data_IF_212118253028
#
_entry.id   IF_212118253028
#
_cell.length_a   1.000
_cell.length_b   1.000
_cell.length_c   1.000
_cell.angle_alpha   90.00
_cell.angle_beta   90.00
_cell.angle_gamma   90.00
#
_symmetry.space_group_name_H-M   'P 1'
#
loop_
_entity.id
_entity.type
_entity.pdbx_description
1 polymer ?
#
# COMPACT_ATOMS: atom_id res chain seq x y z
N UNK A 1 16.53 -66.44 -0.86
CA UNK A 1 16.86 -65.69 0.55
C UNK A 1 17.02 -64.56 1.32
N UNK A 2 17.28 -63.58 0.40
CA UNK A 2 17.33 -61.97 1.05
C UNK A 2 16.26 -61.01 0.55
N UNK A 3 14.90 -61.75 0.03
CA UNK A 3 13.72 -60.82 0.18
C UNK A 3 12.80 -61.09 1.07
N UNK A 4 13.38 -62.54 2.12
CA UNK A 4 12.21 -62.59 3.22
C UNK A 4 12.50 -62.15 4.36
N UNK A 5 13.52 -61.59 4.34
CA UNK A 5 14.56 -60.88 5.90
C UNK A 5 14.26 -59.21 5.58
N UNK A 6 13.60 -58.71 4.30
CA UNK A 6 13.44 -57.60 4.17
C UNK A 6 11.59 -57.27 4.78
N UNK A 7 10.68 -58.37 4.45
CA UNK A 7 9.21 -57.96 4.92
C UNK A 7 9.10 -58.37 6.39
N UNK A 8 9.89 -58.94 7.09
CA UNK A 8 10.02 -59.34 8.67
C UNK A 8 10.18 -57.67 9.50
N UNK A 9 11.21 -57.26 8.81
CA UNK A 9 11.83 -55.94 9.75
C UNK A 9 10.96 -54.64 8.93
N UNK A 10 9.91 -54.60 8.17
CA UNK A 10 8.80 -53.97 8.07
C UNK A 10 7.39 -53.96 9.01
N UNK A 11 7.68 -55.71 9.09
CA UNK A 11 6.06 -55.94 9.96
C UNK A 11 6.75 -55.81 11.44
N UNK A 12 7.55 -56.00 11.95
CA UNK A 12 8.10 -55.33 13.01
C UNK A 12 7.89 -54.14 13.45
N UNK A 13 8.06 -52.75 12.42
CA UNK A 13 7.67 -51.41 12.34
C UNK A 13 6.36 -51.18 13.03
N UNK A 14 5.51 -52.27 12.84
CA UNK A 14 3.91 -51.79 13.06
C UNK A 14 3.60 -52.28 14.15
N UNK A 15 4.20 -53.19 15.11
CA UNK A 15 3.71 -53.56 16.54
C UNK A 15 4.02 -52.57 17.73
N UNK A 16 4.88 -51.73 17.78
CA UNK A 16 4.87 -51.06 18.97
C UNK A 16 3.33 -50.22 19.21
N UNK A 17 2.63 -50.91 20.74
CA UNK A 17 1.76 -50.47 21.26
C UNK A 17 1.80 -48.60 21.31
N UNK A 18 1.05 -48.40 20.74
CA UNK A 18 -0.02 -47.46 20.95
C UNK A 18 -0.10 -46.91 22.56
N UNK A 19 1.13 -46.64 23.63
CA UNK A 19 0.58 -46.40 24.98
C UNK A 19 0.45 -45.14 24.39
N UNK A 20 -0.99 -44.58 25.04
CA UNK A 20 -1.31 -42.87 25.29
C UNK A 20 -0.73 -42.06 25.90
N UNK A 21 -0.49 -41.71 25.03
CA UNK A 21 -0.01 -40.25 25.88
C UNK A 21 -1.12 -39.92 27.01
N UNK A 22 -0.40 -39.95 27.98
CA UNK A 22 -0.67 -39.51 28.87
C UNK A 22 -0.70 -37.37 28.83
N UNK A 23 -2.21 -37.31 28.67
CA UNK A 23 -2.27 -35.56 28.39
C UNK A 23 -1.94 -34.93 30.15
N UNK A 24 -0.38 -35.32 30.30
CA UNK A 24 0.22 -34.37 31.03
C UNK A 24 -0.29 -33.30 31.21
N UNK A 25 -0.71 -32.17 32.21
CA UNK A 25 -0.62 -31.21 31.93
C UNK A 25 0.16 -30.14 31.38
N UNK A 26 -0.09 -29.44 30.41
CA UNK A 26 1.58 -28.52 29.71
C UNK A 26 1.01 -27.70 31.41
N UNK A 27 2.79 -27.53 31.41
CA UNK A 27 3.32 -26.56 32.31
C UNK A 27 2.86 -25.23 31.97
N UNK A 28 2.02 -24.42 32.52
CA UNK A 28 1.75 -23.10 32.12
C UNK A 28 2.90 -22.46 32.41
N UNK A 29 3.67 -22.56 31.14
CA UNK A 29 4.72 -21.59 30.37
C UNK A 29 4.54 -19.99 30.96
N UNK A 30 4.44 -19.69 32.09
CA UNK A 30 3.63 -18.54 32.72
C UNK A 30 4.49 -17.67 31.84
N UNK A 31 3.86 -16.10 31.54
CA UNK A 31 4.85 -14.61 31.16
C UNK A 31 5.96 -14.58 31.84
N UNK A 32 5.76 -15.19 33.11
CA UNK A 32 7.18 -14.81 33.79
C UNK A 32 8.32 -15.21 33.41
N UNK A 33 8.88 -16.67 32.28
CA UNK A 33 9.96 -16.98 31.34
C UNK A 33 10.32 -15.77 30.89
N UNK A 34 9.30 -15.61 29.86
CA UNK A 34 10.13 -14.14 29.31
C UNK A 34 10.28 -12.72 29.62
N UNK A 35 9.70 -12.82 31.32
CA UNK A 35 10.19 -11.14 31.59
C UNK A 35 11.49 -11.86 32.60
N UNK A 36 11.64 -12.77 32.86
CA UNK A 36 13.36 -13.62 33.38
C UNK A 36 14.22 -13.24 32.02
N UNK A 37 13.66 -13.97 30.89
CA UNK A 37 14.80 -13.35 30.33
C UNK A 37 15.28 -12.15 29.66
N UNK A 38 13.94 -10.94 29.65
CA UNK A 38 14.66 -9.45 29.73
C UNK A 38 15.53 -8.87 30.93
N UNK A 39 14.84 -9.43 31.98
CA UNK A 39 15.60 -9.22 33.54
C UNK A 39 16.98 -9.37 33.54
N UNK A 40 17.15 -10.53 32.72
CA UNK A 40 18.77 -11.28 32.83
C UNK A 40 19.89 -10.24 31.96
N UNK A 41 19.42 -9.48 30.83
CA UNK A 41 20.08 -8.80 30.15
C UNK A 41 20.77 -7.30 30.50
N UNK A 42 20.38 -7.34 32.13
CA UNK A 42 20.04 -5.58 32.48
C UNK A 42 21.61 -5.85 32.93
N UNK A 43 23.01 -6.35 33.13
CA UNK A 43 24.13 -6.07 33.66
C UNK A 43 25.13 -6.11 32.59
N UNK A 44 25.22 -5.65 31.47
CA UNK A 44 25.77 -5.07 30.78
C UNK A 44 25.13 -4.14 29.71
N UNK A 45 25.55 -2.59 29.99
CA UNK A 45 24.98 -1.99 28.95
C UNK A 45 26.22 -2.11 27.96
N UNK A 46 25.86 -2.82 26.80
CA UNK A 46 26.17 -2.89 25.76
C UNK A 46 25.82 -1.64 24.77
N UNK A 47 26.61 -0.80 24.71
CA UNK A 47 25.68 0.05 23.65
C UNK A 47 25.14 -0.51 22.65
N UNK A 48 24.23 -0.39 22.52
CA UNK A 48 23.00 -1.42 21.31
C UNK A 48 23.03 -0.12 20.42
N UNK A 49 23.42 0.86 19.93
CA UNK A 49 23.52 1.90 19.03
C UNK A 49 24.02 0.86 17.49
N UNK A 50 22.97 0.65 16.86
CA UNK A 50 23.07 0.24 16.03
C UNK A 50 24.68 1.33 15.03
N UNK A 51 25.56 0.22 15.05
CA UNK A 51 26.81 0.69 14.59
C UNK A 51 26.68 1.06 13.00
N UNK A 52 26.21 0.12 12.04
CA UNK A 52 25.80 0.64 10.55
C UNK A 52 24.46 0.07 10.47
N UNK A 53 23.73 0.96 9.48
CA UNK A 53 22.32 0.95 8.85
C UNK A 53 22.33 1.06 7.37
N UNK A 54 22.17 0.26 6.25
CA UNK A 54 21.55 0.49 5.20
C UNK A 54 20.15 0.29 4.83
N UNK A 55 20.04 1.19 3.49
CA UNK A 55 18.98 1.29 2.64
C UNK A 55 19.16 1.35 0.91
N UNK A 56 18.64 0.63 0.73
CA UNK A 56 18.49 0.49 -0.93
C UNK A 56 18.17 1.79 -1.42
N UNK A 57 18.71 1.81 -2.50
CA UNK A 57 18.22 3.08 -3.69
C UNK A 57 18.24 2.57 -4.97
N UNK A 58 17.34 2.24 -6.04
CA UNK A 58 17.09 2.19 -7.36
C UNK A 58 17.92 2.95 -8.54
N UNK A 59 19.51 2.56 -9.12
CA UNK A 59 20.24 3.28 -9.64
C UNK A 59 19.61 3.44 -10.81
N UNK A 60 19.28 5.20 -11.28
CA UNK A 60 18.92 5.66 -12.51
C UNK A 60 17.75 6.11 -12.55
N UNK A 61 17.45 6.23 -10.76
CA UNK A 61 15.96 6.70 -10.66
C UNK A 61 15.94 8.30 -10.15
N UNK A 62 15.26 8.92 -10.33
CA UNK A 62 15.05 10.34 -9.96
C UNK A 62 15.24 10.54 -8.42
N UNK A 63 15.51 11.55 -7.89
CA UNK A 63 15.13 11.99 -6.28
C UNK A 63 14.13 12.77 -6.01
N UNK A 64 13.75 13.48 -7.10
CA UNK A 64 12.65 14.61 -6.94
C UNK A 64 11.32 13.53 -6.45
N UNK A 65 10.84 13.64 -5.44
CA UNK A 65 9.58 13.19 -4.64
C UNK A 65 8.53 13.37 -5.50
N UNK A 66 8.40 14.10 -6.70
CA UNK A 66 7.27 14.88 -7.46
C UNK A 66 7.12 13.91 -8.89
N UNK A 67 8.37 13.11 -9.27
CA UNK A 67 8.19 12.51 -10.99
C UNK A 67 8.78 10.93 -10.00
N UNK A 68 9.62 10.89 -8.79
CA UNK A 68 10.02 9.56 -8.88
C UNK A 68 8.92 8.67 -8.63
N UNK A 69 9.05 7.52 -9.43
CA UNK A 69 8.02 6.26 -9.43
C UNK A 69 8.41 5.33 -8.62
N UNK A 70 9.76 4.89 -8.63
CA UNK A 70 10.25 3.67 -7.32
C UNK A 70 10.01 3.97 -6.25
N UNK A 71 9.55 2.90 -5.42
CA UNK A 71 9.15 2.85 -3.90
C UNK A 71 10.49 3.09 -3.08
N UNK A 72 11.85 2.59 -3.56
CA UNK A 72 12.59 2.71 -2.64
C UNK A 72 12.98 4.30 -2.26
N UNK A 73 13.15 4.84 -3.37
CA UNK A 73 13.20 6.74 -3.60
C UNK A 73 12.38 7.23 -2.81
N UNK A 74 10.88 6.61 -2.89
CA UNK A 74 9.91 7.68 -2.48
C UNK A 74 10.23 6.99 -0.45
N UNK A 75 10.27 6.25 -0.20
CA UNK A 75 10.75 5.29 0.96
C UNK A 75 12.10 6.53 1.84
N UNK A 76 13.10 6.69 0.59
CA UNK A 76 14.18 8.15 1.23
C UNK A 76 13.69 8.80 1.44
N UNK A 77 12.26 9.46 0.42
CA UNK A 77 12.02 10.68 0.22
C UNK A 77 11.56 11.00 1.49
N UNK A 78 10.78 10.12 2.28
CA UNK A 78 10.05 10.27 3.82
C UNK A 78 11.47 10.83 4.35
N UNK A 79 12.39 10.98 4.53
CA UNK A 79 13.67 11.19 5.14
C UNK A 79 14.08 12.23 5.02
N UNK A 80 13.68 13.00 3.91
CA UNK A 80 14.74 13.83 3.24
C UNK A 80 13.57 15.05 3.09
N UNK A 81 12.54 14.87 2.84
CA UNK A 81 11.38 15.47 2.56
C UNK A 81 10.41 15.84 3.60
N UNK A 82 9.68 17.11 3.73
CA UNK A 82 8.20 16.97 4.49
C UNK A 82 6.94 18.00 3.83
N UNK A 83 6.37 17.40 4.04
CA UNK A 83 4.66 18.04 3.78
C UNK A 83 4.05 18.94 4.93
N UNK A 84 2.90 19.19 4.13
CA UNK A 84 1.75 20.37 4.81
C UNK A 84 1.31 19.24 5.98
N UNK A 85 1.12 17.95 5.55
CA UNK A 85 0.54 16.85 6.67
C UNK A 85 1.29 15.99 6.43
N UNK A 86 1.10 14.76 7.10
CA UNK A 86 1.41 13.62 7.11
C UNK A 86 0.32 12.52 7.28
N UNK A 87 0.17 11.28 7.03
CA UNK A 87 -1.27 10.80 7.05
C UNK A 87 -0.41 9.77 8.48
N UNK A 88 -1.76 9.62 9.60
CA UNK A 88 -0.96 8.36 10.52
C UNK A 88 -1.71 7.05 9.72
N UNK A 89 -1.75 6.16 10.55
CA UNK A 89 -2.06 4.83 10.05
C UNK A 89 -3.66 4.36 10.32
N UNK A 90 -4.31 5.36 10.82
CA UNK A 90 -5.83 5.44 10.57
C UNK A 90 -5.76 6.61 9.40
N UNK A 91 -4.86 6.92 8.69
CA UNK A 91 -5.29 7.70 7.64
C UNK A 91 -6.07 9.33 8.00
N UNK A 92 -6.05 9.52 8.82
CA UNK A 92 -5.76 10.95 9.74
C UNK A 92 -4.89 12.30 8.75
N UNK A 93 -5.08 13.07 9.07
CA UNK A 93 -3.54 14.19 8.36
C UNK A 93 -3.71 14.54 9.89
N UNK A 94 -2.02 14.65 10.04
CA UNK A 94 -1.02 15.23 10.72
C UNK A 94 -0.88 16.69 10.65
N UNK A 95 -0.48 17.47 10.99
CA UNK A 95 0.03 18.59 10.78
C UNK A 95 1.57 18.17 10.82
N UNK A 96 2.07 18.88 9.98
CA UNK A 96 4.13 18.88 9.35
C UNK A 96 4.11 20.24 9.59
N UNK A 97 4.25 20.54 7.95
CA UNK A 97 4.80 21.79 7.89
C UNK A 97 3.60 22.92 7.97
N UNK A 98 2.32 22.05 8.07
CA UNK A 98 1.18 23.33 8.56
C UNK A 98 1.03 23.63 10.01
N UNK A 99 1.13 24.48 10.45
CA UNK A 99 1.29 25.36 11.70
C UNK A 99 -0.26 25.64 11.95
N UNK A 100 -1.38 26.05 11.44
CA UNK A 100 -3.02 25.95 11.03
C UNK A 100 -3.42 25.74 9.38
N UNK A 101 -4.77 25.65 9.79
CA UNK A 101 -5.77 25.88 8.30
C UNK A 101 -7.11 26.03 8.81
N UNK A 102 -7.66 27.09 8.09
CA UNK A 102 -8.71 26.94 8.23
C UNK A 102 -9.41 27.36 6.31
N UNK A 103 -10.83 26.22 6.54
CA UNK A 103 -11.75 26.49 5.27
C UNK A 103 -12.89 27.16 5.28
N UNK A 104 -12.89 27.81 4.40
CA UNK A 104 -13.84 28.83 4.36
C UNK A 104 -14.88 28.01 3.02
N UNK A 105 -16.35 27.66 3.47
CA UNK A 105 -17.03 26.64 2.61
C UNK A 105 -17.75 27.60 1.44
N UNK A 106 -17.72 29.07 1.68
CA UNK A 106 -18.56 30.42 1.00
C UNK A 106 -17.92 29.84 -0.17
N UNK A 107 -16.66 30.10 -0.33
CA UNK A 107 -15.42 30.33 -1.33
C UNK A 107 -15.08 29.53 -2.10
N UNK A 108 -14.99 27.86 -1.01
CA UNK A 108 -13.83 26.44 -1.52
C UNK A 108 -12.75 27.26 -1.42
N UNK A 109 -12.29 27.53 -0.36
CA UNK A 109 -10.99 28.04 -0.36
C UNK A 109 -10.60 27.20 1.34
N UNK A 110 -9.41 26.76 0.99
CA UNK A 110 -8.16 26.23 2.10
C UNK A 110 -7.10 27.32 2.13
N UNK A 111 -7.28 28.05 3.64
CA UNK A 111 -6.02 29.08 4.26
C UNK A 111 -4.86 28.10 4.90
N UNK A 112 -3.69 28.15 4.16
CA UNK A 112 -2.69 27.58 5.48
C UNK A 112 -1.62 28.50 5.68
N UNK A 113 -1.41 28.57 7.11
CA UNK A 113 -0.21 28.82 7.33
C UNK A 113 1.07 27.75 7.77
N UNK A 114 2.20 28.45 7.01
CA UNK A 114 3.13 27.24 6.92
C UNK A 114 4.11 27.51 8.37
N UNK A 115 4.30 26.61 9.28
CA UNK A 115 5.39 26.89 10.25
C UNK A 115 6.41 28.06 10.06
N UNK A 116 6.82 28.62 10.94
CA UNK A 116 7.67 29.96 10.86
C UNK A 116 9.08 29.05 11.23
N UNK A 117 10.20 29.52 11.18
CA UNK A 117 11.79 28.43 11.61
C UNK A 117 12.04 27.41 11.03
N UNK A 118 11.50 26.66 10.44
CA UNK A 118 11.56 25.74 9.58
C UNK A 118 12.65 26.08 8.52
N UNK A 119 13.68 25.27 8.38
CA UNK A 119 14.96 25.45 7.63
C UNK A 119 14.85 24.37 6.25
N UNK A 120 15.33 24.20 5.36
CA UNK A 120 16.30 23.40 4.42
C UNK A 120 17.24 23.06 4.96
N UNK A 121 17.79 21.80 4.27
CA UNK A 121 19.11 21.13 4.87
C UNK A 121 20.10 22.02 4.46
N UNK A 122 20.28 22.94 3.34
CA UNK A 122 21.20 23.91 2.87
C UNK A 122 20.98 25.49 4.06
N UNK A 123 20.69 25.52 4.92
CA UNK A 123 19.79 26.41 6.06
C UNK A 123 18.94 27.54 5.32
N UNK A 124 18.79 27.57 4.22
CA UNK A 124 17.74 28.58 3.99
C UNK A 124 16.43 28.18 4.71
N UNK A 125 15.85 29.62 4.61
CA UNK A 125 14.44 29.13 5.33
C UNK A 125 13.17 28.58 4.07
N UNK A 126 12.40 27.84 4.37
CA UNK A 126 11.07 27.21 4.16
C UNK A 126 10.21 28.27 4.30
N UNK A 127 9.20 28.64 2.78
CA UNK A 127 8.13 29.62 2.57
C UNK A 127 6.71 29.05 2.10
N UNK A 128 6.08 29.78 2.42
CA UNK A 128 5.08 29.57 1.61
C UNK A 128 5.36 29.32 0.26
N UNK A 129 6.12 29.53 -0.40
CA UNK A 129 6.18 30.18 -2.01
C UNK A 129 7.04 29.02 -2.09
N UNK A 130 7.81 28.06 -1.57
CA UNK A 130 8.38 26.80 -1.84
C UNK A 130 6.60 25.93 -2.04
N UNK A 131 6.34 25.78 -0.72
CA UNK A 131 4.97 24.82 -0.98
C UNK A 131 4.01 25.15 -2.05
N UNK A 132 3.95 26.47 -2.64
CA UNK A 132 3.26 26.95 -3.82
C UNK A 132 3.70 26.42 -4.94
N UNK A 133 5.42 26.44 -5.00
CA UNK A 133 5.80 26.26 -6.40
C UNK A 133 5.55 24.62 -5.89
N UNK A 134 5.73 23.65 -5.32
CA UNK A 134 5.78 22.38 -5.11
C UNK A 134 4.21 21.68 -5.37
N UNK A 135 3.53 22.13 -4.58
CA UNK A 135 1.73 21.87 -5.58
C UNK A 135 1.43 22.52 -6.38
N UNK A 136 1.57 23.38 -7.36
CA UNK A 136 1.70 23.37 -8.84
C UNK A 136 2.22 22.47 -9.54
N UNK A 137 3.64 22.13 -9.21
CA UNK A 137 4.37 20.94 -9.67
C UNK A 137 3.68 19.33 -9.42
N UNK A 138 3.01 19.35 -8.44
CA UNK A 138 2.29 18.04 -7.99
C UNK A 138 1.07 17.81 -8.95
N UNK A 139 -0.26 19.03 -9.10
CA UNK A 139 -0.57 18.69 -10.20
C UNK A 139 -0.49 18.80 -11.34
N UNK A 140 0.17 19.14 -11.41
CA UNK A 140 0.84 18.63 -13.32
C UNK A 140 1.52 17.49 -13.46
N UNK A 141 1.46 16.53 -12.11
CA UNK A 141 2.39 15.64 -12.17
C UNK A 141 1.33 14.36 -12.82
N UNK A 142 1.81 13.16 -13.63
CA UNK A 142 1.64 11.92 -13.36
C UNK A 142 0.82 11.08 -12.09
N UNK A 143 1.86 11.78 -10.90
CA UNK A 143 1.72 10.82 -9.72
C UNK A 143 0.29 11.93 -8.67
N UNK A 144 0.29 12.74 -9.07
CA UNK A 144 -0.57 13.91 -7.71
C UNK A 144 -1.57 14.19 -8.46
N UNK A 145 -1.26 14.35 -10.17
CA UNK A 145 -2.47 15.66 -10.70
C UNK A 145 -3.82 15.23 -10.55
N UNK A 146 -4.76 13.64 -10.75
CA UNK A 146 -5.46 13.51 -10.29
C UNK A 146 -6.17 13.54 -8.61
N UNK A 147 -4.82 13.36 -7.77
CA UNK A 147 -5.00 13.28 -6.39
C UNK A 147 -5.76 15.20 -6.26
N UNK A 148 -4.87 16.12 -6.85
CA UNK A 148 -5.22 17.38 -7.10
C UNK A 148 -6.31 17.91 -8.11
N UNK A 149 -7.34 16.69 -8.59
CA UNK A 149 -8.03 17.35 -9.55
C UNK A 149 -8.86 18.66 -9.33
N UNK A 150 -8.98 18.45 -7.76
CA UNK A 150 -10.13 19.78 -7.30
C UNK A 150 -9.74 21.12 -6.71
N UNK A 151 -8.09 20.84 -7.04
CA UNK A 151 -6.93 22.39 -6.15
C UNK A 151 -7.74 22.95 -7.86
N UNK A 152 -8.34 23.87 -7.87
CA UNK A 152 -8.29 25.44 -9.25
C UNK A 152 -7.30 25.46 -9.31
N UNK A 153 -6.87 26.52 -8.13
CA UNK A 153 -5.31 27.33 -8.10
C UNK A 153 -4.99 27.42 -6.70
N UNK A 154 -3.98 27.98 -6.72
CA UNK A 154 -3.04 27.80 -5.38
C UNK A 154 -2.09 29.42 -5.51
N UNK A 155 -1.81 30.02 -4.78
CA UNK A 155 -1.08 31.09 -4.76
C UNK A 155 -0.91 31.82 -2.95
N UNK A 156 0.36 32.20 -2.85
CA UNK A 156 1.31 32.89 -1.57
C UNK A 156 0.29 33.64 -1.08
N UNK A 157 0.27 34.20 -0.03
CA UNK A 157 -0.23 35.61 0.51
C UNK A 157 0.82 36.09 1.20
N UNK A 158 1.67 35.95 1.67
CA UNK A 158 2.86 36.30 2.48
C UNK A 158 3.70 35.56 2.52
N UNK A 159 4.99 35.07 3.26
CA UNK A 159 5.81 34.31 3.32
C UNK A 159 5.69 32.57 4.44
N UNK A 160 4.33 33.01 4.92
CA UNK A 160 3.96 32.06 5.90
C UNK A 160 2.73 31.70 5.31
N UNK A 161 2.04 32.46 4.04
CA UNK A 161 0.35 31.84 4.45
C UNK A 161 0.48 31.56 2.94
N UNK A 162 -0.15 30.62 2.39
CA UNK A 162 -1.27 30.38 1.33
C UNK A 162 -2.47 30.06 1.04
N UNK A 163 -3.05 30.47 -0.14
CA UNK A 163 -4.22 30.10 -0.46
C UNK A 163 -4.45 28.95 -1.65
N UNK A 164 -5.69 27.88 -1.40
CA UNK A 164 -6.16 27.05 -2.22
C UNK A 164 -7.25 27.28 -2.75
N UNK A 165 -7.81 27.53 -3.77
CA UNK A 165 -9.31 27.51 -4.23
C UNK A 165 -9.29 26.44 -5.00
N UNK A 166 -10.76 25.45 -4.24
CA UNK A 166 -11.64 24.64 -4.70
C UNK A 166 -12.18 24.58 -5.64
N UNK A 167 -12.84 23.62 -6.63
CA UNK A 167 -13.52 23.65 -7.42
C UNK A 167 -14.80 23.41 -7.23
N UNK A 168 -14.89 22.84 -6.12
CA UNK A 168 -16.20 21.86 -4.94
C UNK A 168 -15.78 22.38 -3.42
N UNK A 169 -17.02 22.15 -2.63
CA UNK A 169 -16.83 22.18 -1.56
C UNK A 169 -16.09 20.83 -0.89
N UNK A 170 -14.44 20.84 -0.29
CA UNK A 170 -14.30 19.83 0.53
C UNK A 170 -13.68 20.31 1.40
N UNK A 171 -14.21 20.05 2.56
CA UNK A 171 -13.72 20.38 3.63
C UNK A 171 -12.29 19.49 4.19
N UNK A 172 -12.72 18.74 3.73
CA UNK A 172 -11.11 17.30 4.05
C UNK A 172 -9.90 17.61 2.93
N UNK A 173 -10.21 18.62 2.42
CA UNK A 173 -8.60 19.04 1.44
C UNK A 173 -7.30 18.80 1.81
N UNK A 174 -7.22 19.18 3.11
CA UNK A 174 -5.97 18.86 3.65
C UNK A 174 -6.02 17.70 3.81
N UNK A 175 -6.18 16.57 4.04
CA UNK A 175 -5.83 15.25 3.70
C UNK A 175 -5.02 14.69 2.40
N UNK A 176 -5.54 15.35 1.22
CA UNK A 176 -4.53 15.13 -0.03
C UNK A 176 -2.86 15.95 0.12
N UNK A 177 -3.10 16.72 1.06
CA UNK A 177 -1.33 17.69 0.70
C UNK A 177 -0.19 16.91 2.04
N UNK A 178 -0.06 15.77 1.89
CA UNK A 178 0.79 15.05 1.78
C UNK A 178 2.08 14.14 1.28
N UNK A 179 1.94 15.75 0.40
CA UNK A 179 3.00 16.19 -0.87
C UNK A 179 4.33 16.76 -0.69
N UNK A 180 5.31 15.71 -0.68
CA UNK A 180 6.63 16.51 -0.88
C UNK A 180 6.72 17.47 -1.08
N UNK A 181 7.58 18.41 -0.21
CA UNK A 181 7.95 19.62 -0.88
C UNK A 181 9.26 19.84 -0.43
N UNK A 182 9.76 20.45 -1.92
CA UNK A 182 11.39 20.50 -1.98
C UNK A 182 12.03 22.03 -1.68
N UNK A 183 13.01 22.48 -1.79
CA UNK A 183 13.23 24.14 -2.22
C UNK A 183 13.05 24.28 -3.84
N UNK A 184 12.45 25.59 -3.79
CA UNK A 184 12.01 26.25 -5.18
C UNK A 184 13.19 26.30 -6.06
N UNK A 185 13.21 25.32 -7.27
CA UNK A 185 14.00 25.56 -8.16
C UNK A 185 15.50 24.65 -7.81
N UNK A 186 15.25 23.65 -7.06
CA UNK A 186 16.02 22.12 -7.05
C UNK A 186 15.93 21.43 -7.94
N UNK A 187 14.47 21.27 -8.54
CA UNK A 187 14.27 20.06 -8.73
C UNK A 187 15.04 19.39 -10.31
N UNK A 188 16.02 20.13 -10.68
CA UNK A 188 16.80 19.23 -11.38
C UNK A 188 18.27 19.00 -10.92
N UNK A 189 18.23 19.74 -9.40
CA UNK A 189 19.34 18.94 -8.68
C UNK A 189 19.33 17.21 -8.57
N UNK A 190 20.71 16.69 -8.12
CA UNK A 190 20.49 15.04 -8.27
C UNK A 190 19.58 14.89 -7.45
N UNK A 191 19.92 15.57 -6.03
CA UNK A 191 18.98 15.39 -4.69
C UNK A 191 18.40 16.50 -4.62
N UNK A 192 17.27 16.84 -4.98
CA UNK A 192 16.32 18.06 -4.33
C UNK A 192 16.75 18.96 -3.25
N UNK A 193 16.52 19.82 -2.59
CA UNK A 193 16.96 20.37 -1.09
C UNK A 193 15.20 20.43 -0.53
N UNK A 194 15.52 19.43 0.78
CA UNK A 194 14.36 18.91 1.84
C UNK A 194 14.87 19.51 2.85
N UNK A 195 13.24 19.65 3.62
CA UNK A 195 13.69 19.64 5.14
C UNK A 195 13.47 19.00 6.10
N UNK A 196 13.72 17.97 5.56
CA UNK A 196 13.52 16.54 6.21
C UNK A 196 14.91 16.34 7.64
N UNK A 197 14.35 15.24 8.37
CA UNK A 197 15.39 14.74 9.47
C UNK A 197 16.74 14.40 8.53
N UNK A 198 17.15 14.16 7.72
CA UNK A 198 18.58 13.59 7.12
C UNK A 198 18.76 14.55 5.79
N UNK A 199 19.93 14.79 5.56
CA UNK A 199 20.25 15.27 4.03
C UNK A 199 21.51 14.16 3.43
N UNK A 200 21.14 14.06 1.93
CA UNK A 200 21.81 13.47 1.38
C UNK A 200 23.48 13.85 1.17
N UNK A 201 24.32 13.00 1.00
CA UNK A 201 25.87 13.45 1.12
C UNK A 201 26.56 12.13 1.04
N UNK A 202 27.75 12.38 0.23
CA UNK A 202 28.47 11.70 -0.20
C UNK A 202 30.02 12.27 0.69
N UNK A 203 31.00 11.14 0.49
CA UNK A 203 32.21 11.08 0.84
C UNK A 203 32.88 9.68 0.25
N UNK A 204 34.06 9.49 0.78
CA UNK A 204 35.01 8.35 -0.22
C UNK A 204 34.80 7.04 0.24
N UNK A 205 33.63 6.46 1.52
CA UNK A 205 32.80 5.69 1.46
C UNK A 205 31.53 5.52 0.60
N UNK A 206 31.00 6.56 -0.07
CA UNK A 206 30.13 6.19 -0.85
C UNK A 206 28.92 7.44 -1.16
N UNK A 207 27.60 6.98 -0.65
CA UNK A 207 26.81 8.09 -0.76
C UNK A 207 26.02 7.77 0.52
N UNK A 208 25.51 8.62 1.47
CA UNK A 208 24.70 8.06 2.44
C UNK A 208 23.32 8.89 2.65
N UNK A 209 22.96 8.84 3.73
CA UNK A 209 22.32 9.88 4.74
C UNK A 209 22.82 10.88 6.11
N UNK A 210 22.97 11.63 6.19
CA UNK A 210 23.63 12.19 6.93
C UNK A 210 22.55 13.00 8.10
N UNK A 211 22.62 12.62 9.51
CA UNK A 211 21.06 13.22 10.35
C UNK A 211 21.48 15.07 10.28
N UNK A 212 20.49 15.84 10.76
CA UNK A 212 20.51 17.07 10.39
C UNK A 212 20.50 17.25 11.99
N UNK A 213 21.59 17.99 12.24
CA UNK A 213 21.40 18.56 13.84
C UNK A 213 20.55 19.81 14.23
N UNK A 214 20.17 20.95 12.85
CA UNK A 214 19.50 22.06 13.10
C UNK A 214 18.03 21.71 11.87
N UNK A 215 17.68 20.45 12.13
CA UNK A 215 16.18 20.20 11.83
C UNK A 215 15.23 21.12 13.32
N UNK A 216 14.18 21.10 12.67
CA UNK A 216 12.87 22.11 12.91
C UNK A 216 12.30 21.47 14.57
N UNK A 217 12.11 19.89 14.64
CA UNK A 217 11.55 19.54 15.03
C UNK A 217 12.09 19.10 16.32
N UNK A 218 11.91 19.51 17.56
CA UNK A 218 12.69 18.84 19.35
C UNK A 218 12.72 16.83 19.05
N UNK A 219 13.12 16.46 17.81
CA UNK A 219 13.13 14.96 18.09
C UNK A 219 14.52 14.60 17.94
N UNK A 220 15.13 13.57 18.40
CA UNK A 220 16.45 13.29 18.15
C UNK A 220 16.43 11.62 17.08
N UNK A 221 16.75 12.37 15.79
CA UNK A 221 16.70 10.72 14.85
C UNK A 221 17.67 9.72 15.91
N UNK A 222 17.42 8.75 15.49
CA UNK A 222 18.83 7.74 16.54
C UNK A 222 19.35 7.31 15.81
N UNK A 223 19.72 7.20 13.87
CA UNK A 223 20.78 7.68 13.52
C UNK A 223 21.57 8.48 12.83
N UNK A 224 22.64 9.10 13.22
CA UNK A 224 23.90 9.87 12.57
C UNK A 224 23.77 9.29 11.20
N UNK A 225 23.99 8.27 10.29
CA UNK A 225 24.50 8.00 9.03
C UNK A 225 23.64 7.08 8.62
N UNK A 226 22.94 6.94 7.45
CA UNK A 226 22.32 5.56 7.25
C UNK A 226 22.87 5.52 5.72
N UNK A 227 23.65 4.21 5.27
CA UNK A 227 24.28 4.19 4.47
C UNK A 227 23.26 3.70 3.21
N UNK A 228 23.92 4.28 1.86
CA UNK A 228 22.72 3.80 0.91
C UNK A 228 23.42 2.91 -0.37
N UNK A 229 22.67 2.03 -0.66
CA UNK A 229 23.21 0.85 -1.24
C UNK A 229 22.51 1.01 -2.55
N UNK A 230 23.67 1.04 -3.55
CA UNK A 230 22.63 1.19 -4.69
C UNK A 230 22.64 -0.54 -5.33
N UNK A 231 21.11 -0.19 -6.16
CA UNK A 231 20.51 -1.65 -6.29
C UNK A 231 20.01 -1.19 -7.67
N UNK A 232 20.06 -2.06 -8.85
CA UNK A 232 19.90 -2.31 -10.10
C UNK A 232 18.27 -2.37 -10.58
N UNK A 233 17.60 -3.25 -9.61
CA UNK A 233 15.85 -3.74 -9.46
C UNK A 233 15.96 -4.23 -8.47
N UNK A 234 14.19 -4.69 -8.43
CA UNK A 234 14.20 -4.68 -7.07
C UNK A 234 14.77 -6.78 -6.82
N UNK A 235 14.91 -7.43 -7.54
CA UNK A 235 15.50 -8.69 -7.21
C UNK A 235 17.50 -8.24 -6.75
N UNK A 236 18.00 -7.47 -7.19
CA UNK A 236 19.21 -6.69 -6.31
C UNK A 236 18.63 -6.71 -4.89
N UNK A 237 17.82 -5.80 -4.84
CA UNK A 237 17.42 -5.09 -3.21
C UNK A 237 17.07 -5.96 -2.33
N UNK A 238 16.47 -7.22 -2.98
CA UNK A 238 15.79 -8.66 -1.94
C UNK A 238 17.41 -9.29 -2.19
N UNK A 239 18.07 -9.33 -2.97
CA UNK A 239 19.54 -9.74 -2.62
C UNK A 239 20.68 -9.19 -1.50
N UNK A 240 20.38 -7.90 -1.59
CA UNK A 240 21.31 -6.91 -0.26
C UNK A 240 20.79 -7.16 0.70
N UNK A 241 19.35 -7.53 0.77
CA UNK A 241 18.49 -7.62 2.12
C UNK A 241 19.07 -9.00 2.83
N UNK A 242 19.37 -10.28 1.79
CA UNK A 242 19.74 -11.42 2.12
C UNK A 242 21.23 -11.39 2.55
N UNK A 243 21.73 -10.68 2.24
CA UNK A 243 23.30 -10.92 2.32
C UNK A 243 23.78 -9.88 3.39
N UNK A 244 22.89 -9.37 3.87
CA UNK A 244 22.69 -8.33 4.87
C UNK A 244 23.23 -6.68 4.61
N UNK A 245 23.62 -6.49 3.56
CA UNK A 245 24.26 -5.00 2.64
C UNK A 245 23.24 -3.95 2.97
N UNK A 246 21.62 -4.52 3.18
CA UNK A 246 20.61 -3.45 3.67
C UNK A 246 20.20 -3.89 4.68
N UNK A 247 19.57 -3.33 5.74
CA UNK A 247 18.97 -3.81 7.15
C UNK A 247 17.54 -3.84 6.93
N UNK A 248 17.07 -2.83 6.20
CA UNK A 248 15.56 -2.52 5.79
C UNK A 248 14.80 -2.32 4.50
N UNK A 249 14.00 -3.40 3.77
CA UNK A 249 13.65 -3.33 2.55
C UNK A 249 12.00 -3.23 2.68
N UNK A 250 11.46 -2.39 1.96
CA UNK A 250 9.67 -2.13 2.37
C UNK A 250 9.61 -2.78 0.57
N UNK A 251 8.23 -3.47 0.62
CA UNK A 251 7.73 -4.79 -0.35
C UNK A 251 6.70 -4.04 -0.32
N UNK A 252 6.23 -3.86 -1.55
CA UNK A 252 4.42 -3.91 -2.34
C UNK A 252 3.98 -5.01 -2.38
N UNK A 253 3.78 -6.04 -1.69
CA UNK A 253 3.05 -7.75 -2.45
C UNK A 253 2.10 -7.82 -3.50
N UNK A 254 1.40 -6.56 -3.88
CA UNK A 254 0.25 -6.39 -4.90
C UNK A 254 1.50 -5.63 -5.98
N UNK A 255 1.95 -5.17 -6.31
CA UNK A 255 3.08 -4.37 -6.87
C UNK A 255 3.25 -5.44 -8.62
N UNK A 256 3.72 -5.05 -9.75
CA UNK A 256 4.05 -5.61 -10.67
C UNK A 256 5.47 -6.19 -10.53
N UNK A 257 6.52 -5.45 -10.13
CA UNK A 257 7.98 -6.03 -9.77
C UNK A 257 8.10 -5.87 -8.14
N UNK A 258 7.18 -6.99 -7.61
CA UNK A 258 7.39 -7.90 -6.50
C UNK A 258 8.79 -9.18 -6.69
N UNK A 259 9.60 -8.71 -5.62
CA UNK A 259 10.60 -10.21 -5.18
C UNK A 259 10.35 -10.59 -4.64
N UNK A 260 10.78 -12.16 -4.71
CA UNK A 260 10.65 -12.79 -3.09
C UNK A 260 11.63 -12.25 -2.09
N UNK A 261 11.63 -12.13 -0.93
CA UNK A 261 12.58 -11.86 0.06
C UNK A 261 12.59 -13.43 0.42
N UNK A 262 14.00 -13.49 0.50
CA UNK A 262 14.49 -14.38 1.88
C UNK A 262 15.03 -13.62 2.57
N UNK A 263 15.39 -15.18 3.24
CA UNK A 263 16.31 -14.69 5.22
C UNK A 263 15.65 -14.94 6.09
N UNK A 264 16.23 -14.53 7.20
CA UNK A 264 15.19 -14.41 8.36
C UNK A 264 15.13 -12.76 8.62
N UNK A 265 14.37 -12.32 9.60
CA UNK A 265 14.17 -11.02 9.72
C UNK A 265 12.44 -11.18 10.10
N UNK A 266 12.46 -9.71 10.67
CA UNK A 266 11.19 -9.28 11.32
C UNK A 266 10.28 -8.26 10.43
N UNK A 267 9.31 -7.96 10.13
CA UNK A 267 8.21 -7.35 9.39
C UNK A 267 6.95 -6.98 9.64
N UNK A 268 6.57 -5.60 9.89
CA UNK A 268 5.98 -4.89 10.09
C UNK A 268 4.72 -4.70 8.78
N UNK A 269 3.36 -5.03 9.08
CA UNK A 269 2.86 -4.16 8.46
C UNK A 269 2.21 -2.77 8.24
N UNK A 270 2.13 -1.96 7.10
CA UNK A 270 1.61 -0.90 7.00
C UNK A 270 0.04 -0.70 5.97
N UNK A 271 -0.52 -0.30 6.52
CA UNK A 271 -2.01 -0.17 6.01
C UNK A 271 -1.90 1.01 4.95
N UNK A 272 -2.55 0.29 3.87
CA UNK A 272 -2.24 1.52 2.38
C UNK A 272 -3.87 1.40 1.99
N UNK A 273 -3.95 2.75 1.28
CA UNK A 273 -4.83 2.68 0.69
C UNK A 273 -5.58 2.38 -0.71
N UNK A 274 -3.99 1.46 -1.00
CA UNK A 274 -4.58 0.70 -1.94
C UNK A 274 -5.77 -0.80 -2.12
N UNK A 275 -7.21 0.06 -2.98
CA UNK A 275 -8.04 -1.08 -3.32
C UNK A 275 -7.29 -2.28 -4.33
N UNK A 276 -7.88 -3.68 -4.39
CA UNK A 276 -8.08 -4.26 -5.30
C UNK A 276 -9.61 -5.00 -4.45
N UNK A 277 -10.25 -5.24 -6.80
CA UNK A 277 -11.52 -5.01 -6.62
C UNK A 277 -11.65 -5.89 -7.73
N UNK A 278 -13.13 -6.12 -7.80
CA UNK A 278 -13.92 -6.69 -9.58
C UNK A 278 -14.49 -5.55 -9.74
N UNK A 279 -14.66 -5.27 -10.73
CA UNK A 279 -15.30 -4.29 -11.75
C UNK A 279 -16.54 -5.26 -12.39
N UNK A 280 -18.15 -4.78 -12.30
CA UNK A 280 -18.90 -5.57 -13.29
C UNK A 280 -19.21 -4.29 -14.11
N UNK A 281 -19.35 -4.96 -15.41
CA UNK A 281 -20.04 -3.61 -16.36
C UNK A 281 -21.28 -3.95 -16.39
N UNK A 282 -21.76 -3.14 -15.55
CA UNK A 282 -23.79 -2.83 -15.51
C UNK A 282 -24.53 -2.65 -16.43
N UNK A 283 -23.84 -1.95 -17.80
CA UNK A 283 -24.50 -1.62 -18.56
C UNK A 283 -24.84 -2.81 -19.49
N UNK A 284 -24.97 -3.60 -19.59
CA UNK A 284 -25.31 -4.86 -20.83
C UNK A 284 -25.37 -5.91 -19.46
N UNK A 285 -26.12 -7.49 -20.21
CA UNK A 285 -26.95 -8.76 -19.64
C UNK A 285 -25.13 -8.98 -19.51
N UNK A 286 -24.57 -10.01 -18.51
CA UNK A 286 -25.72 -10.65 -17.60
C UNK A 286 -25.91 -9.25 -16.27
N UNK A 287 -25.01 -8.48 -16.18
CA UNK A 287 -24.32 -7.56 -14.81
C UNK A 287 -25.44 -6.26 -15.00
N UNK A 288 -26.53 -6.64 -15.87
CA UNK A 288 -27.50 -5.01 -15.29
C UNK A 288 -28.20 -5.79 -14.28
N UNK A 289 -28.16 -6.83 -14.18
CA UNK A 289 -28.62 -7.52 -12.92
C UNK A 289 -28.18 -7.34 -11.70
N UNK A 290 -28.76 -6.67 -10.43
CA UNK A 290 -28.16 -6.33 -9.00
C UNK A 290 -27.99 -7.55 -8.36
N UNK A 291 -29.21 -8.60 -8.64
CA UNK A 291 -29.48 -9.69 -7.83
C UNK A 291 -27.99 -10.74 -8.08
N UNK A 292 -27.83 -10.66 -9.33
CA UNK A 292 -26.53 -11.57 -9.39
C UNK A 292 -25.56 -10.71 -8.98
N UNK A 293 -25.45 -9.81 -9.16
CA UNK A 293 -23.53 -8.84 -8.60
C UNK A 293 -23.95 -8.98 -7.11
N UNK A 294 -25.06 -9.21 -6.49
CA UNK A 294 -24.92 -9.60 -4.88
C UNK A 294 -24.54 -10.80 -4.63
N UNK A 295 -25.44 -12.06 -5.35
CA UNK A 295 -24.94 -13.10 -5.22
C UNK A 295 -23.71 -13.20 -5.54
N UNK A 296 -23.00 -13.37 -6.60
CA UNK A 296 -21.48 -13.55 -6.98
C UNK A 296 -20.68 -12.85 -5.24
N UNK A 297 -21.10 -11.28 -5.49
CA UNK A 297 -19.95 -11.26 -4.15
C UNK A 297 -19.89 -12.24 -3.02
N UNK A 298 -21.02 -12.81 -2.65
CA UNK A 298 -21.08 -13.72 -1.39
C UNK A 298 -20.23 -14.71 -1.66
N UNK A 299 -19.95 -15.20 -3.26
CA UNK A 299 -18.93 -16.18 -3.33
C UNK A 299 -17.87 -16.12 -3.72
N UNK A 300 -17.47 -14.83 -3.14
CA UNK A 300 -15.88 -14.09 -3.12
C UNK A 300 -14.88 -14.62 -1.98
N UNK A 301 -14.54 -15.59 -2.24
CA UNK A 301 -13.47 -15.93 -0.21
C UNK A 301 -12.56 -14.81 -0.82
N UNK A 302 -12.48 -14.14 -0.60
CA UNK A 302 -11.42 -12.67 -0.20
C UNK A 302 -10.20 -13.32 0.73
N UNK A 303 -10.66 -13.73 1.94
CA UNK A 303 -9.75 -13.72 2.88
C UNK A 303 -9.16 -15.35 2.54
N UNK A 304 -9.69 -16.42 1.91
CA UNK A 304 -8.79 -16.95 0.82
C UNK A 304 -7.57 -16.47 -0.06
N UNK A 305 -8.25 -15.60 -0.40
CA UNK A 305 -7.30 -15.24 -1.53
C UNK A 305 -5.62 -14.20 -1.21
N UNK A 306 -6.22 -13.29 0.52
CA UNK A 306 -5.43 -13.44 1.01
C UNK A 306 -4.53 -13.92 1.87
N UNK A 307 -4.65 -14.89 1.99
CA UNK A 307 -4.19 -16.12 2.90
C UNK A 307 -2.78 -16.61 2.19
N UNK A 308 -3.87 -17.02 0.59
CA UNK A 308 -3.11 -17.65 -0.32
C UNK A 308 -1.88 -16.84 -0.85
N UNK A 309 -1.96 -15.42 -1.36
CA UNK A 309 -0.98 -14.86 -2.28
C UNK A 309 -0.54 -13.95 -1.52
N UNK A 310 -1.09 -13.19 -0.19
CA UNK A 310 -0.43 -12.67 0.32
C UNK A 310 0.04 -12.89 1.50
N UNK A 311 0.17 -14.56 2.00
CA UNK A 311 0.42 -14.92 3.05
C UNK A 311 -0.09 -14.30 4.14
N UNK A 312 -1.39 -13.65 4.22
CA UNK A 312 -2.06 -12.76 5.85
C UNK A 312 -1.51 -11.03 5.64
N UNK A 313 -0.76 -11.19 4.69
CA UNK A 313 -0.18 -9.89 4.97
C UNK A 313 -1.14 -8.66 3.79
N UNK A 314 -2.33 -8.82 4.04
CA UNK A 314 -3.60 -8.31 3.39
C UNK A 314 -4.63 -8.27 4.12
N UNK A 315 -5.54 -6.69 4.20
CA UNK A 315 -7.05 -7.30 4.64
C UNK A 315 -7.96 -7.16 3.96
N UNK A 316 -9.19 -8.04 4.09
CA UNK A 316 -10.30 -7.65 3.42
C UNK A 316 -11.53 -6.66 3.66
N UNK A 317 -11.88 -6.03 2.82
CA UNK A 317 -13.17 -5.00 2.88
C UNK A 317 -14.19 -5.71 2.03
N UNK A 318 -15.51 -5.05 3.15
CA UNK A 318 -16.38 -4.99 2.59
C UNK A 318 -17.06 -3.53 2.28
N UNK A 319 -16.53 -2.71 2.04
CA UNK A 319 -16.77 -1.46 1.64
C UNK A 319 -15.61 -1.19 1.27
N UNK A 320 -15.44 -0.32 0.02
CA UNK A 320 -14.66 0.61 -0.73
C UNK A 320 -13.58 1.58 -0.10
N UNK A 321 -13.27 1.34 1.17
CA UNK A 321 -12.52 1.81 2.17
C UNK A 321 -11.45 0.92 2.39
N UNK A 322 -10.00 1.85 3.05
CA UNK A 322 -9.05 1.05 4.01
C UNK A 322 -9.81 0.31 5.23
N UNK A 323 -9.90 -0.58 5.92
CA UNK A 323 -10.56 -1.32 7.08
C UNK A 323 -9.58 -0.12 8.12
N UNK A 324 -8.58 -0.02 7.92
CA UNK A 324 -7.59 0.97 8.53
C UNK A 324 -8.40 2.38 8.69
N UNK A 325 -9.13 2.61 8.15
CA UNK A 325 -9.81 4.16 8.53
C UNK A 325 -10.65 4.03 9.30
N UNK A 326 -10.73 5.49 10.11
CA UNK A 326 -11.55 6.10 11.37
C UNK A 326 -12.98 5.49 10.80
N UNK A 327 -13.32 5.73 9.29
CA UNK A 327 -14.68 5.85 8.96
C UNK A 327 -14.69 4.92 8.12
N UNK A 328 -14.43 3.70 8.79
CA UNK A 328 -14.84 2.79 7.91
C UNK A 328 -16.04 1.89 8.88
N UNK A 329 -16.70 1.49 8.15
CA UNK A 329 -18.02 0.40 8.89
C UNK A 329 -17.24 -0.66 9.58
N UNK A 330 -17.73 -0.61 10.96
CA UNK A 330 -16.89 -1.80 11.81
C UNK A 330 -17.71 -3.13 12.53
N UNK A 331 -18.91 -3.05 11.65
CA UNK A 331 -19.96 -3.70 11.96
C UNK A 331 -20.34 -4.40 11.04
N UNK A 332 -19.37 -4.16 10.09
CA UNK A 332 -19.56 -5.45 8.23
C UNK A 332 -19.09 -6.64 8.74
N UNK A 333 -19.70 -7.56 8.37
CA UNK A 333 -20.08 -9.16 8.91
C UNK A 333 -18.69 -9.46 7.81
N UNK A 334 -18.33 -10.15 8.04
CA UNK A 334 -17.27 -10.67 6.28
C UNK A 334 -18.61 -12.23 5.56
N UNK A 335 -19.00 -11.50 4.33
CA UNK A 335 -19.81 -11.48 3.64
C UNK A 335 -19.46 -13.28 2.71
N UNK A 336 -18.64 -14.09 2.67
CA UNK A 336 -17.99 -14.90 1.63
C UNK A 336 -19.37 -16.08 2.93
N UNK A 337 -19.79 -16.56 2.16
CA UNK A 337 -20.81 -17.61 2.53
C UNK A 337 -21.03 -18.79 1.15
N UNK A 338 -20.17 -19.84 0.98
CA UNK A 338 -20.97 -21.15 0.05
C UNK A 338 -22.69 -21.00 0.17
N UNK A 339 -23.15 -21.78 0.97
CA UNK A 339 -24.57 -21.54 1.11
C UNK A 339 -25.27 -20.50 1.24
N UNK A 340 -24.99 -19.26 1.34
CA UNK A 340 -25.62 -17.96 0.87
C UNK A 340 -25.37 -17.97 -0.12
N UNK A 341 -24.15 -17.91 -1.07
CA UNK A 341 -24.23 -17.56 -2.53
C UNK A 341 -24.78 -19.13 -3.29
N UNK A 342 -25.20 -20.03 -2.77
CA UNK A 342 -26.12 -20.87 -3.72
C UNK A 342 -27.41 -20.44 -3.53
N UNK A 343 -27.93 -20.01 -1.82
CA UNK A 343 -29.54 -19.51 -1.95
C UNK A 343 -29.43 -18.04 -2.81
N UNK A 344 -28.26 -17.79 -2.82
CA UNK A 344 -28.56 -16.19 -3.63
C UNK A 344 -28.50 -16.64 -5.38
N UNK A 345 -27.67 -17.54 -5.80
CA UNK A 345 -27.62 -18.08 -6.99
C UNK A 345 -29.41 -18.49 -7.24
N UNK A 346 -30.04 -19.33 -6.49
CA UNK A 346 -31.26 -19.98 -6.95
C UNK A 346 -32.20 -18.68 -6.92
N UNK A 347 -32.00 -17.95 -5.86
CA UNK A 347 -33.11 -16.63 -5.72
C UNK A 347 -32.93 -16.07 -7.22
N UNK A 348 -31.77 -15.86 -7.39
CA UNK A 348 -31.98 -15.15 -9.07
C UNK A 348 -31.88 -15.62 -10.18
N UNK A 349 -32.20 -17.36 -9.89
CA UNK A 349 -32.48 -18.12 -10.72
C UNK A 349 -31.45 -18.69 -11.83
N UNK A 350 -30.29 -18.83 -11.48
CA UNK A 350 -29.13 -19.36 -11.88
C UNK A 350 -28.52 -21.11 -12.10
N UNK A 351 -29.41 -22.18 -10.89
CA UNK A 351 -29.03 -23.01 -10.44
C UNK A 351 -29.56 -24.36 -10.75
N UNK A 352 -30.84 -24.24 -11.36
CA UNK A 352 -31.58 -25.17 -12.68
C UNK A 352 -31.09 -25.25 -13.61
N UNK A 353 -30.44 -25.38 -14.47
CA UNK A 353 -30.08 -25.53 -15.88
C UNK A 353 -30.96 -24.57 -16.66
N UNK A 354 -31.66 -23.24 -15.93
CA UNK A 354 -32.46 -22.17 -16.82
C UNK A 354 -31.77 -21.56 -17.34
N UNK A 355 -30.60 -21.02 -16.87
CA UNK A 355 -30.08 -20.23 -16.59
C UNK A 355 -28.54 -20.42 -16.32
N UNK A 356 -27.76 -19.88 -17.57
CA UNK A 356 -26.28 -19.99 -17.33
C UNK A 356 -24.91 -18.27 -17.62
N UNK A 357 -24.27 -18.35 -17.07
CA UNK A 357 -23.66 -17.15 -16.90
C UNK A 357 -22.23 -17.97 -17.85
N UNK A 358 -22.04 -17.19 -18.82
CA UNK A 358 -20.89 -17.54 -19.38
C UNK A 358 -20.00 -16.13 -19.89
N UNK A 359 -18.72 -15.62 -19.17
CA UNK A 359 -18.59 -14.51 -19.24
C UNK A 359 -17.12 -13.92 -19.05
N UNK A 360 -16.20 -12.96 -19.58
CA UNK A 360 -14.75 -12.75 -19.16
C UNK A 360 -14.43 -11.38 -18.48
N UNK A 361 -13.50 -12.25 -17.78
CA UNK A 361 -12.67 -11.20 -16.76
C UNK A 361 -11.34 -10.62 -17.32
N UNK A 362 -11.26 -9.41 -17.29
CA UNK A 362 -10.11 -8.86 -17.94
C UNK A 362 -8.94 -8.81 -16.54
N UNK A 363 -7.48 -9.42 -16.96
CA UNK A 363 -6.99 -8.40 -15.98
C UNK A 363 -5.62 -8.56 -16.74
N UNK A 364 -4.44 -7.49 -15.98
CA UNK A 364 -3.26 -6.93 -17.06
C UNK A 364 -2.60 -7.96 -16.67
N UNK A 365 -1.71 -8.39 -17.56
CA UNK A 365 -0.66 -9.98 -17.64
C UNK A 365 0.70 -9.91 -16.83
N UNK A 366 1.02 -7.97 -16.77
CA UNK A 366 2.17 -8.08 -16.60
C UNK A 366 2.41 -8.28 -14.63
N UNK A 367 0.89 -8.76 -14.01
CA UNK A 367 1.19 -8.31 -12.91
C UNK A 367 0.82 -9.70 -12.21
N UNK A 368 1.61 -10.14 -12.04
CA UNK A 368 1.27 -12.17 -11.45
C UNK A 368 0.37 -12.27 -10.55
N UNK A 369 0.42 -11.57 -9.06
CA UNK A 369 -0.06 -11.50 -8.20
C UNK A 369 -1.81 -11.30 -8.79
N UNK A 370 -2.47 -10.11 -9.31
CA UNK A 370 -3.79 -9.89 -9.89
C UNK A 370 -3.96 -11.28 -10.95
N UNK A 371 -3.19 -11.62 -11.89
CA UNK A 371 -3.45 -13.19 -12.51
C UNK A 371 -4.28 -14.07 -11.41
N UNK A 372 -2.94 -13.99 -10.55
CA UNK A 372 -3.06 -15.57 -9.54
C UNK A 372 -5.00 -15.06 -8.83
N UNK A 373 -5.09 -13.83 -8.41
CA UNK A 373 -6.05 -13.88 -7.93
C UNK A 373 -7.26 -13.95 -8.25
N UNK A 374 -7.18 -13.09 -9.55
CA UNK A 374 -8.59 -13.29 -11.01
C UNK A 374 -8.97 -14.56 -11.33
N UNK A 375 -7.84 -15.61 -11.18
CA UNK A 375 -7.97 -16.74 -11.74
C UNK A 375 -8.74 -18.06 -10.04
N UNK A 376 -7.79 -17.36 -9.03
CA UNK A 376 -8.82 -18.21 -7.93
C UNK A 376 -10.19 -17.72 -7.73
N UNK A 377 -10.20 -16.07 -7.83
CA UNK A 377 -11.85 -15.69 -8.16
C UNK A 377 -12.88 -16.19 -8.94
N UNK A 378 -12.21 -16.23 -9.97
CA UNK A 378 -13.18 -16.71 -11.11
C UNK A 378 -13.32 -18.25 -10.97
N UNK A 379 -12.17 -19.35 -10.67
CA UNK A 379 -12.79 -20.64 -10.03
C UNK A 379 -13.81 -20.40 -8.58
N UNK A 380 -13.71 -19.71 -7.45
CA UNK A 380 -14.64 -19.85 -6.51
C UNK A 380 -16.28 -19.46 -7.12
N UNK A 381 -16.20 -19.02 -8.22
CA UNK A 381 -17.24 -18.27 -8.74
C UNK A 381 -18.02 -19.32 -9.57
N UNK A 382 -17.10 -19.57 -10.30
CA UNK A 382 -17.07 -20.85 -11.35
C UNK A 382 -18.36 -22.11 -11.05
N UNK A 383 -18.84 -21.98 -9.88
CA UNK A 383 -20.24 -23.00 -9.61
C UNK A 383 -21.54 -22.62 -9.91
N UNK A 384 -22.93 -23.21 -9.85
CA UNK A 384 -23.81 -22.75 -10.42
C UNK A 384 -24.34 -22.65 -11.18
N UNK A 385 -23.64 -23.29 -12.50
CA UNK A 385 -24.02 -22.54 -13.99
C UNK A 385 -23.43 -21.43 -14.43
N UNK A 386 -22.17 -20.38 -13.76
CA UNK A 386 -21.52 -19.69 -13.82
C UNK A 386 -20.06 -20.30 -14.45
N UNK A 387 -19.93 -19.72 -15.62
CA UNK A 387 -18.37 -19.82 -16.14
C UNK A 387 -17.63 -18.43 -16.41
N UNK A 388 -16.82 -18.05 -15.93
CA UNK A 388 -15.49 -17.12 -16.27
C UNK A 388 -14.40 -17.53 -16.37
N UNK A 389 -14.48 -16.61 -17.66
CA UNK A 389 -13.12 -17.45 -17.95
C UNK A 389 -12.19 -16.06 -18.22
N UNK A 390 -10.77 -16.30 -17.64
CA UNK A 390 -10.03 -14.90 -17.09
C UNK A 390 -9.12 -14.81 -18.19
N UNK A 391 -8.95 -13.58 -19.03
CA UNK A 391 -8.56 -12.91 -20.29
C UNK A 391 -7.42 -11.78 -19.80
N UNK A 392 -5.91 -12.47 -19.92
CA UNK A 392 -4.89 -11.78 -19.53
C UNK A 392 -4.50 -10.86 -21.07
N UNK A 393 -4.51 -9.25 -20.73
CA UNK A 393 -4.17 -8.32 -21.84
C UNK A 393 -2.89 -7.72 -21.62
N UNK A 394 -1.49 -6.89 -22.20
CA UNK A 394 -0.82 -6.37 -21.78
C UNK A 394 -1.68 -4.72 -21.46
N UNK A 395 -1.09 -4.25 -20.73
CA UNK A 395 -1.39 -3.10 -19.42
C UNK A 395 -2.33 -2.26 -20.60
N UNK A 396 -1.48 -1.40 -21.54
CA UNK A 396 -2.26 -0.71 -22.19
C UNK A 396 -3.39 -0.97 -23.22
N UNK A 397 -3.59 -2.50 -23.78
CA UNK A 397 -4.64 -3.32 -24.18
C UNK A 397 -5.90 -3.60 -23.19
N UNK A 398 -5.57 -3.46 -22.01
CA UNK A 398 -6.83 -4.34 -20.88
C UNK A 398 -6.93 -2.38 -20.76
N UNK A 399 -6.26 -1.41 -20.45
CA UNK A 399 -6.48 0.24 -20.45
C UNK A 399 -7.90 0.27 -21.80
N UNK A 400 -7.05 0.29 -22.87
CA UNK A 400 -8.15 0.48 -23.71
C UNK A 400 -9.45 0.16 -23.83
N UNK A 401 -9.39 -1.66 -23.53
CA UNK A 401 -10.45 -2.21 -22.87
C UNK A 401 -11.53 -1.94 -22.30
N UNK A 402 -11.22 -1.84 -21.20
CA UNK A 402 -11.86 -0.93 -20.05
C UNK A 402 -12.52 0.67 -20.69
N UNK A 403 -11.68 1.69 -21.26
CA UNK A 403 -12.02 2.64 -21.51
C UNK A 403 -13.70 2.35 -23.18
N UNK A 404 -12.90 1.72 -23.15
CA UNK A 404 -14.13 0.98 -24.64
C UNK A 404 -15.40 0.31 -24.04
N UNK A 405 -15.45 -0.15 -22.81
CA UNK A 405 -16.41 -0.78 -21.90
C UNK A 405 -16.32 -2.05 -22.91
N UNK A 406 -15.43 -2.18 -23.42
CA UNK A 406 -15.46 -4.26 -23.66
C UNK A 406 -15.02 -4.97 -22.78
N UNK A 407 -15.64 -5.14 -22.10
CA UNK A 407 -15.48 -6.08 -20.55
C UNK A 407 -16.62 -6.50 -20.19
N UNK A 408 -16.96 -7.94 -19.32
CA UNK A 408 -17.85 -8.14 -18.78
C UNK A 408 -17.75 -7.88 -17.55
N UNK A 409 -16.64 -8.08 -16.85
CA UNK A 409 -15.75 -8.11 -15.51
C UNK A 409 -14.29 -7.78 -16.22
N UNK A 410 -13.59 -7.20 -14.70
CA UNK A 410 -12.10 -6.56 -14.44
C UNK A 410 -11.67 -6.83 -12.94
N UNK A 411 -10.70 -7.31 -13.09
CA UNK A 411 -9.59 -7.52 -12.33
C UNK A 411 -9.02 -5.91 -11.84
N UNK A 412 -9.63 -4.96 -10.89
CA UNK A 412 -8.78 -3.51 -10.94
C UNK A 412 -8.20 -3.22 -9.50
N UNK A 413 -7.64 -2.08 -9.57
CA UNK A 413 -6.75 -1.66 -8.48
C UNK A 413 -7.08 -0.04 -8.80
N UNK A 414 -7.12 0.57 -7.38
CA UNK A 414 -6.64 1.74 -6.86
C UNK A 414 -6.15 2.30 -6.04
N UNK A 415 -5.56 3.10 -6.02
CA UNK A 415 -4.89 3.99 -4.35
C UNK A 415 -5.95 5.46 -4.06
N UNK A 416 -6.67 4.79 -3.04
CA UNK A 416 -8.14 5.94 -2.91
C UNK A 416 -6.72 7.12 -1.63
N UNK A 417 -7.42 7.98 -2.07
CA UNK A 417 -6.90 9.33 -1.34
C UNK A 417 -7.64 9.09 0.21
N UNK A 418 -7.00 9.64 1.22
CA UNK A 418 -7.47 9.99 2.30
C UNK A 418 -8.50 10.37 2.99
N UNK A 419 -9.28 11.15 2.20
CA UNK A 419 -10.66 12.12 2.23
C UNK A 419 -11.61 11.19 1.72
N UNK A 420 -11.08 10.11 0.60
CA UNK A 420 -12.04 8.74 0.98
C UNK A 420 -13.14 9.34 -0.52
N UNK A 421 -12.69 10.00 -1.27
CA UNK A 421 -13.42 10.30 -2.39
C UNK A 421 -13.41 9.55 -3.69
N UNK A 422 -14.57 8.89 -3.43
CA UNK A 422 -15.41 7.34 -4.20
C UNK A 422 -15.53 7.96 -5.59
N UNK A 423 -15.97 9.58 -5.96
CA UNK A 423 -16.46 10.29 -6.91
C UNK A 423 -15.89 9.54 -8.57
N UNK A 424 -14.49 9.18 -8.78
CA UNK A 424 -13.56 8.75 -9.81
C UNK A 424 -14.30 7.13 -10.13
N UNK A 425 -14.96 6.86 -9.09
CA UNK A 425 -15.04 5.35 -9.28
C UNK A 425 -16.86 4.88 -9.44
N UNK A 426 -17.69 6.33 -8.64
CA UNK A 426 -19.27 5.78 -8.42
C UNK A 426 -19.98 6.81 -9.43
N UNK A 427 -19.04 8.11 -9.66
CA UNK A 427 -19.67 8.74 -10.66
C UNK A 427 -19.98 8.55 -11.98
N UNK A 428 -21.43 9.11 -12.21
CA UNK A 428 -21.33 9.22 -13.76
C UNK A 428 -19.88 9.84 -14.23
N UNK A 429 -19.44 9.07 -15.30
CA UNK A 429 -17.92 9.89 -16.02
C UNK A 429 -17.01 10.09 -15.38
N UNK A 430 -16.78 9.75 -14.12
CA UNK A 430 -15.69 9.19 -13.18
C UNK A 430 -14.12 8.86 -13.62
N UNK A 431 -13.44 8.71 -14.37
CA UNK A 431 -11.94 8.82 -14.70
C UNK A 431 -11.80 7.33 -14.56
N UNK A 432 -12.38 6.06 -13.39
CA UNK A 432 -12.27 5.15 -13.18
C UNK A 432 -13.48 4.71 -13.13
N UNK A 433 -14.63 5.19 -13.72
CA UNK A 433 -15.88 4.08 -14.02
C UNK A 433 -16.12 3.74 -15.35
N UNK A 434 -15.76 2.63 -15.94
CA UNK A 434 -15.86 1.89 -16.94
C UNK A 434 -17.15 1.32 -17.34
N UNK A 435 -17.66 1.11 -16.42
CA UNK A 435 -19.47 0.34 -16.81
C UNK A 435 -20.12 0.05 -15.72
#
# INVERSE_FOLDING_TARGET
MKKRLLSLLLAAACLMPLSGCDWGEEPEETYDTLSQYYQQSDSTKQDTRLTSFGLPYLQGETWDPITCADGAQQTLGALLYESLYTLGTDFLPQPCLAESASYDAESYALTVTVRSGVTFSDGSALTAWDVVAALRRAKESVRYGQRLAEMDSVSYLGESTLRIYLTRNDPQFAARLDIPIIKGGTQEDTVPVGSGPYRYAKDESGVYLARRTDWWQDKTMPLERIELTACKNTDSMAYAFYTHDIQMLVCDLTGTNTSNVYGSGSYTDIPTSTMQYIGFNVTRAPFNDPKLRAALSLGMDRAGGVSAFLLGHGQTAQFPLSPSAVVYPKDLEETYSPDSYRSAMETAGYTSGEKSVSVTMLVNEENSFKVSMARKLASDLSQYDVKIDVKTLPYEDYLAALKAGDFDLYYGECKLTADWDLSPLLSPGGALNYG
#
